data_IF_167197306517
#
_entry.id   IF_167197306517
#
_cell.length_a   1.000
_cell.length_b   1.000
_cell.length_c   1.000
_cell.angle_alpha   90.00
_cell.angle_beta   90.00
_cell.angle_gamma   90.00
#
_symmetry.space_group_name_H-M   'P 1'
#
loop_
_entity.id
_entity.type
_entity.pdbx_description
1 polymer ?
#
# COMPACT_ATOMS: atom_id res chain seq x y z
N UNK A 1 -11.52 -12.17 -13.16
CA UNK A 1 -11.24 -11.75 -11.65
C UNK A 1 -12.01 -11.54 -10.54
N UNK A 2 -11.45 -11.81 -9.03
CA UNK A 2 -12.65 -11.87 -8.01
C UNK A 2 -12.08 -10.63 -6.70
N UNK A 3 -12.87 -10.44 -6.49
CA UNK A 3 -12.19 -9.09 -5.38
C UNK A 3 -11.99 -9.59 -3.69
N UNK A 4 -11.01 -10.89 -3.35
CA UNK A 4 -10.34 -10.75 -2.27
C UNK A 4 -10.22 -9.66 -1.36
N UNK A 5 -11.04 -8.86 -0.82
CA UNK A 5 -10.47 -7.38 -0.55
C UNK A 5 -12.06 -6.52 -1.27
N UNK A 6 -11.94 -5.81 0.54
CA UNK A 6 -12.94 -4.63 0.29
C UNK A 6 -12.22 -3.49 1.37
N UNK A 7 -12.48 -2.07 0.48
CA UNK A 7 -12.01 -0.94 1.33
C UNK A 7 -12.83 -0.66 1.57
N UNK A 8 -13.38 0.09 3.10
CA UNK A 8 -14.48 1.18 3.26
C UNK A 8 -13.77 2.14 3.77
N UNK A 9 -14.19 3.71 3.65
CA UNK A 9 -13.52 4.70 4.35
C UNK A 9 -14.16 4.87 5.86
N UNK A 10 -13.11 5.28 6.95
CA UNK A 10 -13.38 5.58 7.71
C UNK A 10 -13.73 6.89 8.44
N UNK A 11 -14.90 7.19 9.51
CA UNK A 11 -15.55 8.39 10.17
C UNK A 11 -13.77 8.79 10.61
N UNK A 12 -13.12 9.92 10.28
CA UNK A 12 -12.03 10.59 11.13
C UNK A 12 -11.96 11.91 11.28
N UNK A 13 -11.22 12.63 12.00
CA UNK A 13 -11.00 13.93 12.64
C UNK A 13 -9.67 14.18 12.41
N UNK A 14 -9.56 15.03 11.93
CA UNK A 14 -8.06 15.92 11.66
C UNK A 14 -7.42 16.94 13.06
N UNK A 15 -7.74 16.09 13.91
CA UNK A 15 -7.08 16.31 15.47
C UNK A 15 -5.05 16.03 15.46
N UNK A 16 -4.71 17.16 15.87
CA UNK A 16 -2.92 17.47 15.84
C UNK A 16 -2.62 16.76 14.02
N UNK A 17 -2.72 17.08 13.30
CA UNK A 17 -2.20 17.26 12.26
C UNK A 17 -0.65 18.09 11.69
N UNK A 18 0.40 17.32 12.03
CA UNK A 18 1.53 17.83 11.59
C UNK A 18 1.85 18.45 10.14
N UNK A 19 3.16 19.36 10.12
CA UNK A 19 3.48 20.08 8.77
C UNK A 19 3.49 19.17 7.39
N UNK A 20 3.99 18.28 8.15
CA UNK A 20 4.15 17.49 6.57
C UNK A 20 3.27 15.44 6.99
N UNK A 21 2.68 15.05 5.83
CA UNK A 21 1.74 14.56 5.69
C UNK A 21 2.43 12.82 4.67
N UNK A 22 2.09 12.01 5.56
CA UNK A 22 2.70 10.84 4.62
C UNK A 22 1.31 9.72 4.58
N UNK A 23 1.50 9.09 3.30
CA UNK A 23 0.53 8.30 2.67
C UNK A 23 1.48 7.05 1.67
N UNK A 24 1.25 5.94 2.01
CA UNK A 24 1.48 4.63 1.45
C UNK A 24 0.60 3.79 0.82
N UNK A 25 -0.88 4.34 1.01
CA UNK A 25 -1.53 3.69 -0.07
C UNK A 25 -2.68 4.98 -0.79
N UNK A 26 -2.97 4.56 -1.90
CA UNK A 26 -4.24 5.28 -2.72
C UNK A 26 -5.49 5.35 -2.05
N UNK A 27 -5.60 4.10 -1.27
CA UNK A 27 -7.12 4.35 -0.63
C UNK A 27 -6.73 5.30 0.57
N UNK A 28 -5.27 5.44 1.46
CA UNK A 28 -5.57 6.65 2.51
C UNK A 28 -5.45 7.96 1.43
N UNK A 29 -5.31 8.08 0.64
CA UNK A 29 -4.61 9.35 -0.06
C UNK A 29 -6.90 9.75 -0.59
N UNK A 30 -7.43 8.58 -1.11
CA UNK A 30 -8.48 8.84 -1.56
C UNK A 30 -9.53 9.25 0.05
N UNK A 31 -9.78 8.90 0.91
CA UNK A 31 -10.14 8.49 2.02
C UNK A 31 -10.13 10.45 2.47
N UNK A 32 -8.33 10.81 2.05
CA UNK A 32 -8.32 12.17 3.40
C UNK A 32 -9.05 13.49 2.16
N UNK A 33 -8.98 13.02 0.66
CA UNK A 33 -9.33 13.63 -0.14
C UNK A 33 -11.01 13.98 -0.43
N UNK A 34 -11.95 12.62 0.46
CA UNK A 34 -13.51 12.74 0.35
C UNK A 34 -13.26 13.46 1.99
N UNK A 35 -12.54 14.01 2.35
CA UNK A 35 -12.69 14.60 3.64
C UNK A 35 -13.65 15.89 3.71
N UNK A 36 -14.54 16.61 4.15
CA UNK A 36 -14.67 17.76 4.43
C UNK A 36 -13.86 19.54 4.26
N UNK A 37 -12.98 19.01 5.08
CA UNK A 37 -11.68 19.62 5.31
C UNK A 37 -10.45 19.19 4.87
N UNK A 38 -10.71 18.57 4.07
CA UNK A 38 -9.18 18.19 2.93
C UNK A 38 -8.45 19.31 2.36
N UNK A 39 -8.77 20.52 2.30
CA UNK A 39 -8.69 21.60 1.90
C UNK A 39 -7.53 22.30 3.00
N UNK A 40 -7.83 22.53 3.97
CA UNK A 40 -6.74 22.75 5.46
C UNK A 40 -5.85 22.43 5.12
N UNK A 41 -5.24 21.00 4.38
CA UNK A 41 -4.14 19.86 4.56
C UNK A 41 -3.15 20.44 3.41
N UNK A 42 -3.82 21.19 2.11
CA UNK A 42 -3.21 21.33 1.01
C UNK A 42 -2.07 22.46 1.17
N UNK A 43 -1.97 23.11 2.19
CA UNK A 43 -0.68 23.78 2.83
C UNK A 43 0.23 23.29 3.32
N UNK A 44 0.22 21.74 3.32
CA UNK A 44 1.33 20.77 3.96
C UNK A 44 1.81 20.17 3.26
N UNK A 45 3.35 20.05 3.12
CA UNK A 45 3.82 19.24 2.45
C UNK A 45 3.67 17.38 2.56
N UNK A 46 3.83 16.94 1.35
CA UNK A 46 3.39 15.37 1.01
C UNK A 46 4.60 14.61 0.95
N UNK A 47 5.02 13.28 1.29
CA UNK A 47 5.50 11.93 1.37
C UNK A 47 4.51 11.02 0.96
N UNK A 48 4.84 10.49 -0.10
CA UNK A 48 3.98 9.10 -0.07
C UNK A 48 4.91 7.90 -0.78
N UNK A 49 4.33 6.83 -1.01
CA UNK A 49 4.59 5.26 -1.47
C UNK A 49 3.97 5.44 -2.92
N UNK A 50 4.68 4.92 -3.99
CA UNK A 50 3.95 4.56 -5.27
C UNK A 50 3.86 6.36 -6.35
N UNK A 51 4.04 5.85 -7.56
CA UNK A 51 3.82 6.29 -8.51
C UNK A 51 2.09 7.31 -8.45
N UNK A 52 1.26 6.19 -8.69
CA UNK A 52 0.19 6.61 -8.81
C UNK A 52 -0.83 7.03 -7.26
N UNK A 53 -0.12 7.10 -6.20
CA UNK A 53 -0.62 7.51 -4.86
C UNK A 53 0.18 9.07 -5.06
N UNK A 54 1.16 9.32 -5.52
CA UNK A 54 1.63 10.88 -5.93
C UNK A 54 0.99 11.56 -7.26
N UNK A 55 0.38 10.74 -8.42
CA UNK A 55 0.04 11.85 -9.28
C UNK A 55 -1.55 12.14 -8.40
N UNK A 56 -2.90 11.06 -7.99
CA UNK A 56 -3.25 11.49 -7.42
C UNK A 56 -3.65 12.48 -6.61
N UNK A 57 -2.38 12.73 -5.70
CA UNK A 57 -2.43 13.32 -4.93
C UNK A 57 -1.71 14.99 -5.70
N UNK A 58 -1.08 14.87 -5.71
CA UNK A 58 -0.53 16.31 -7.22
C UNK A 58 -1.42 16.73 -7.96
N UNK A 59 -2.43 15.89 -8.25
CA UNK A 59 -3.54 16.46 -9.08
C UNK A 59 -4.80 17.31 -8.37
N UNK A 60 -4.42 16.23 -7.30
CA UNK A 60 -5.45 17.10 -6.36
C UNK A 60 -5.28 18.51 -5.45
N UNK A 61 -4.00 19.23 -5.73
CA UNK A 61 -3.37 20.64 -5.28
C UNK A 61 -2.17 20.11 -3.98
N UNK A 62 -2.14 18.54 -3.94
CA UNK A 62 -1.28 18.93 -2.81
C UNK A 62 0.43 18.81 -3.70
N UNK A 63 1.38 19.42 -2.16
CA UNK A 63 2.51 19.52 -2.50
C UNK A 63 3.21 18.11 -2.29
N UNK A 64 3.65 17.53 -2.94
CA UNK A 64 3.96 16.34 -2.99
C UNK A 64 5.88 16.34 -3.13
N UNK A 65 6.41 16.52 -1.82
CA UNK A 65 7.70 17.02 -2.15
C UNK A 65 8.46 15.15 -2.04
N UNK A 66 8.38 14.37 -1.78
CA UNK A 66 9.63 13.30 -2.37
C UNK A 66 8.35 11.94 -1.96
N UNK A 67 8.54 10.95 -3.19
CA UNK A 67 7.90 9.78 -3.11
C UNK A 67 8.89 8.81 -3.41
N UNK A 68 8.55 7.42 -3.17
CA UNK A 68 9.24 6.06 -3.52
C UNK A 68 8.52 5.12 -3.75
N UNK A 69 9.21 4.08 -4.40
CA UNK A 69 8.49 2.69 -4.73
C UNK A 69 7.88 2.39 -3.51
N UNK A 70 9.05 1.57 -2.51
CA UNK A 70 8.78 1.43 -1.07
C UNK A 70 8.72 2.36 0.01
N UNK A 71 7.97 1.73 0.97
CA UNK A 71 8.10 2.12 2.58
C UNK A 71 9.47 2.29 2.88
N UNK A 72 10.00 0.99 2.81
CA UNK A 72 11.70 0.83 3.72
C UNK A 72 12.51 2.07 2.81
N UNK A 73 12.54 2.44 1.55
CA UNK A 73 13.05 3.86 0.81
C UNK A 73 12.41 4.95 1.53
N UNK A 74 11.39 5.13 1.82
CA UNK A 74 10.42 6.22 2.64
C UNK A 74 10.95 6.64 3.22
N UNK A 75 11.37 5.18 4.28
CA UNK A 75 11.89 5.20 5.88
C UNK A 75 13.19 6.07 5.65
N UNK A 76 13.81 5.33 4.90
CA UNK A 76 15.28 6.00 4.58
C UNK A 76 15.63 7.17 4.33
N UNK A 77 14.65 7.67 3.35
CA UNK A 77 14.75 9.68 2.98
C UNK A 77 14.24 10.19 3.63
N UNK A 78 12.77 9.92 5.06
CA UNK A 78 12.48 10.48 6.07
C UNK A 78 13.86 10.56 6.96
N UNK A 79 14.44 9.51 7.62
CA UNK A 79 15.60 9.54 8.68
C UNK A 79 16.77 10.20 8.10
N UNK A 80 17.05 9.82 7.24
CA UNK A 80 18.53 10.92 6.25
C UNK A 80 18.40 12.00 5.87
N UNK A 81 17.03 13.06 5.41
CA UNK A 81 16.71 13.81 4.75
C UNK A 81 15.68 15.05 5.58
N UNK A 82 15.08 14.21 6.47
CA UNK A 82 14.00 15.49 6.91
C UNK A 82 13.78 14.52 8.36
N UNK A 83 14.83 14.37 8.95
CA UNK A 83 15.10 13.88 10.30
C UNK A 83 14.01 14.77 11.27
N UNK A 84 14.16 16.00 11.23
CA UNK A 84 14.29 17.33 12.20
C UNK A 84 12.34 17.38 11.92
N UNK A 85 12.08 17.05 10.89
CA UNK A 85 10.15 17.27 10.74
C UNK A 85 9.37 16.60 11.55
N UNK A 86 7.85 16.83 11.29
CA UNK A 86 7.44 15.79 12.16
C UNK A 86 5.94 15.60 11.32
N UNK A 87 5.46 14.12 11.72
CA UNK A 87 4.51 13.92 10.18
C UNK A 87 3.22 13.65 11.06
N UNK A 88 2.16 13.64 9.80
CA UNK A 88 0.64 12.51 10.37
C UNK A 88 0.96 11.57 9.40
N UNK A 89 1.02 10.46 9.78
CA UNK A 89 1.47 9.39 8.61
C UNK A 89 -0.77 8.77 8.57
N UNK A 90 -1.42 9.03 7.76
CA UNK A 90 -2.55 8.54 7.34
C UNK A 90 -2.46 7.47 6.56
N UNK A 91 -3.47 6.11 7.22
CA UNK A 91 -3.21 4.43 7.38
C UNK A 91 -4.45 3.90 7.56
N UNK A 92 -4.50 2.94 6.85
CA UNK A 92 -5.34 1.99 6.82
C UNK A 92 -4.82 0.92 7.97
N UNK A 93 -5.79 0.05 8.42
CA UNK A 93 -5.82 -0.57 9.56
C UNK A 93 -5.31 -1.85 9.51
N UNK A 94 -4.73 -2.35 8.25
CA UNK A 94 -3.85 -3.24 7.65
C UNK A 94 -2.34 -2.77 7.18
N UNK A 95 -2.15 -1.35 7.86
CA UNK A 95 -0.50 -0.79 7.03
C UNK A 95 0.57 -1.95 7.91
N UNK A 96 1.18 -2.15 7.48
CA UNK A 96 3.07 -2.55 7.73
C UNK A 96 3.62 -1.71 8.77
N UNK A 97 4.16 -2.46 9.49
CA UNK A 97 5.00 -1.69 10.84
C UNK A 97 6.24 -0.83 10.03
N UNK A 98 6.91 -1.33 8.78
CA UNK A 98 8.26 -0.89 8.43
C UNK A 98 8.25 0.44 8.50
N UNK A 99 7.28 1.40 7.96
CA UNK A 99 7.90 2.87 8.45
C UNK A 99 7.52 3.05 9.71
N UNK A 100 6.03 2.97 10.34
CA UNK A 100 6.52 3.33 12.05
C UNK A 100 7.29 2.89 12.70
N UNK A 101 8.44 1.78 12.82
CA UNK A 101 8.96 1.48 13.30
C UNK A 101 10.45 1.78 12.75
N UNK A 102 10.66 2.17 11.92
CA UNK A 102 11.84 3.19 11.25
C UNK A 102 11.89 4.88 12.12
N UNK A 103 10.92 4.90 11.58
CA UNK A 103 10.44 6.39 12.39
C UNK A 103 10.72 6.50 14.33
N UNK A 104 10.38 5.46 14.76
CA UNK A 104 10.15 5.28 16.25
C UNK A 104 11.54 5.34 16.34
N UNK A 105 12.38 4.39 15.72
CA UNK A 105 13.80 3.88 16.01
C UNK A 105 14.69 5.06 15.78
N UNK A 106 14.17 5.93 14.53
CA UNK A 106 15.54 7.35 14.64
C UNK A 106 14.76 8.30 15.58
N UNK A 107 13.58 8.34 16.20
CA UNK A 107 13.08 9.36 17.29
C UNK A 107 12.44 10.49 16.39
N UNK A 108 11.80 10.43 15.18
CA UNK A 108 10.87 11.08 14.55
C UNK A 108 9.86 11.30 14.92
N UNK A 109 9.73 12.15 15.23
CA UNK A 109 8.08 12.71 15.79
C UNK A 109 6.89 12.76 14.72
N UNK A 110 6.16 11.28 15.20
CA UNK A 110 4.77 11.64 13.69
C UNK A 110 3.58 11.05 14.87
N UNK A 111 2.43 10.99 14.50
CA UNK A 111 1.16 10.50 14.80
C UNK A 111 0.51 9.92 13.94
N UNK A 112 -0.39 8.84 14.00
CA UNK A 112 -1.19 7.98 12.85
C UNK A 112 -2.24 8.63 12.42
N UNK A 113 -3.25 8.65 11.79
CA UNK A 113 -4.56 8.80 11.74
C UNK A 113 -5.06 7.81 10.67
N UNK A 114 -5.88 6.33 11.06
CA UNK A 114 -6.70 5.33 10.40
C UNK A 114 -7.74 6.45 9.31
N UNK A 115 -7.35 6.11 8.86
CA UNK A 115 -8.72 6.58 7.47
C UNK A 115 -9.58 5.43 6.45
N UNK A 116 -9.26 4.70 6.54
CA UNK A 116 -9.81 3.58 5.70
C UNK A 116 -10.02 1.82 6.14
N UNK A 117 -10.72 1.17 6.36
CA UNK A 117 -10.51 -0.31 6.81
C UNK A 117 -10.41 -1.22 5.74
N UNK A 118 -9.56 -2.51 5.24
CA UNK A 118 -9.54 -3.29 4.67
C UNK A 118 -10.00 -4.46 5.29
N UNK A 119 -11.27 -4.45 4.51
CA UNK A 119 -11.99 -6.31 5.25
C UNK A 119 -11.41 -7.47 3.94
N UNK A 120 -10.85 -8.57 4.70
CA UNK A 120 -10.75 -9.85 4.02
C UNK A 120 -12.20 -10.36 3.72
N UNK A 121 -12.39 -10.87 2.15
CA UNK A 121 -13.50 -11.06 1.44
C UNK A 121 -13.26 -12.56 0.95
N UNK A 122 -13.37 -13.25 1.90
CA UNK A 122 -12.42 -14.99 1.67
C UNK A 122 -13.28 -15.55 0.69
N UNK A 123 -13.21 -15.99 -0.32
CA UNK A 123 -14.07 -17.07 -1.45
C UNK A 123 -13.52 -18.22 -2.00
N UNK A 124 -14.37 -18.71 -2.50
CA UNK A 124 -13.69 -20.36 -3.39
C UNK A 124 -13.42 -20.05 -4.44
N UNK A 125 -12.39 -20.50 -5.41
CA UNK A 125 -12.10 -20.37 -6.83
C UNK A 125 -12.56 -21.58 -7.15
N UNK A 126 -13.62 -21.78 -8.11
CA UNK A 126 -14.32 -23.33 -8.71
C UNK A 126 -13.25 -23.40 -10.02
N UNK A 127 -12.79 -22.49 -10.59
CA UNK A 127 -11.70 -22.54 -11.99
C UNK A 127 -10.98 -23.48 -11.50
N UNK A 128 -9.93 -23.94 -12.57
CA UNK A 128 -9.11 -24.10 -12.87
C UNK A 128 -8.15 -23.18 -13.09
N UNK A 129 -7.34 -22.96 -12.64
CA UNK A 129 -6.20 -21.22 -12.97
C UNK A 129 -4.81 -21.91 -13.37
N UNK A 130 -3.95 -21.81 -14.13
CA UNK A 130 -2.56 -22.12 -14.28
C UNK A 130 -1.49 -20.91 -13.40
N UNK A 131 -2.28 -19.46 -13.21
CA UNK A 131 -1.61 -18.52 -12.77
C UNK A 131 -2.61 -18.01 -11.75
N UNK A 132 -2.23 -17.14 -10.49
CA UNK A 132 -2.59 -16.34 -9.77
C UNK A 132 -1.98 -14.83 -9.76
N UNK A 133 -2.67 -13.99 -9.84
CA UNK A 133 -2.10 -12.25 -9.87
C UNK A 133 -2.29 -11.89 -8.65
N UNK A 134 -1.46 -11.45 -7.70
CA UNK A 134 -1.68 -11.07 -6.06
C UNK A 134 -0.92 -9.32 -6.26
N UNK A 135 -2.02 -8.90 -5.93
CA UNK A 135 -1.91 -6.85 -6.05
C UNK A 135 -1.21 -6.54 -4.54
N UNK A 136 -1.63 -7.15 -3.67
CA UNK A 136 -1.48 -6.85 -2.07
C UNK A 136 -1.14 -8.73 -1.11
N UNK A 137 -0.60 -7.98 -0.12
CA UNK A 137 -0.26 -9.03 1.08
C UNK A 137 -1.52 -9.81 1.29
N UNK A 138 -2.87 -8.81 1.75
CA UNK A 138 -4.10 -8.64 2.59
C UNK A 138 -4.82 -9.65 1.38
N UNK A 139 -4.71 -9.69 -0.64
CA UNK A 139 -5.25 -10.18 -1.39
C UNK A 139 -4.53 -12.10 -1.08
N UNK A 140 -3.29 -12.07 -0.44
CA UNK A 140 -2.89 -13.24 -1.04
C UNK A 140 -3.61 -13.90 0.98
N UNK A 141 -3.32 -12.90 1.93
CA UNK A 141 -4.12 -13.71 3.01
C UNK A 141 -5.79 -13.93 2.68
N UNK A 142 -6.91 -13.21 2.17
CA UNK A 142 -7.88 -13.28 1.82
C UNK A 142 -8.29 -14.95 1.32
N UNK A 143 -7.40 -14.89 -0.18
CA UNK A 143 -7.26 -15.89 -1.34
C UNK A 143 -7.00 -17.40 -0.11
N UNK A 144 -5.86 -17.26 0.98
CA UNK A 144 -5.76 -18.80 1.32
C UNK A 144 -6.46 -19.75 2.67
N UNK A 145 -7.50 -18.50 2.74
CA UNK A 145 -8.59 -18.90 3.80
C UNK A 145 -9.83 -19.68 3.28
N UNK A 146 -10.01 -19.97 1.78
CA UNK A 146 -10.75 -20.73 0.71
C UNK A 146 -10.16 -21.81 0.45
N UNK A 147 -8.64 -21.37 -0.18
CA UNK A 147 -7.59 -21.85 -1.40
C UNK A 147 -6.71 -22.32 -0.93
N UNK A 148 -6.11 -23.56 -1.78
CA UNK A 148 -4.60 -23.86 -1.48
C UNK A 148 -4.74 -23.47 -3.18
N UNK A 149 -3.13 -23.29 -2.95
CA UNK A 149 -2.25 -23.13 -4.02
C UNK A 149 -1.36 -24.53 -4.52
N UNK A 150 -1.45 -24.88 -5.65
CA UNK A 150 -0.46 -26.30 -5.61
C UNK A 150 0.30 -26.17 -6.87
N UNK A 151 0.22 -25.78 -7.98
CA UNK A 151 1.08 -25.81 -9.36
C UNK A 151 1.36 -24.47 -9.66
N UNK A 152 0.24 -23.46 -9.21
CA UNK A 152 0.15 -22.27 -10.25
C UNK A 152 1.04 -21.49 -10.03
N UNK A 153 1.53 -20.70 -10.70
CA UNK A 153 2.40 -19.62 -10.61
C UNK A 153 1.68 -18.69 -10.29
N UNK A 154 2.34 -17.47 -9.51
CA UNK A 154 1.97 -16.90 -8.39
C UNK A 154 3.06 -15.50 -8.83
N UNK A 155 2.07 -14.24 -9.41
CA UNK A 155 2.85 -13.28 -9.71
C UNK A 155 2.56 -12.31 -8.91
N UNK A 156 3.36 -11.62 -8.18
CA UNK A 156 3.09 -10.60 -7.13
C UNK A 156 3.89 -9.35 -7.62
N UNK A 157 2.98 -8.11 -7.27
CA UNK A 157 3.44 -6.84 -7.16
C UNK A 157 4.62 -6.93 -6.49
N UNK A 158 5.11 -7.52 -5.58
CA UNK A 158 6.04 -6.75 -5.10
C UNK A 158 6.72 -7.79 -3.46
N UNK A 159 7.75 -7.92 -3.30
CA UNK A 159 8.65 -8.72 -2.14
C UNK A 159 7.32 -8.94 -1.35
N UNK A 160 7.22 -8.14 -0.57
CA UNK A 160 5.92 -8.16 0.38
C UNK A 160 4.18 -8.85 0.24
N UNK A 161 4.09 -9.01 -1.10
CA UNK A 161 3.43 -10.06 -1.32
C UNK A 161 3.64 -11.11 -1.68
N UNK A 162 4.62 -11.27 -2.16
CA UNK A 162 5.55 -12.98 -2.12
C UNK A 162 5.77 -13.21 -1.12
N UNK A 163 6.27 -12.59 -0.13
CA UNK A 163 6.97 -13.27 1.30
C UNK A 163 4.94 -13.44 2.24
N UNK A 164 3.81 -12.86 2.05
CA UNK A 164 2.56 -13.48 2.56
C UNK A 164 2.02 -14.37 1.67
N UNK A 165 2.98 -15.06 0.57
CA UNK A 165 2.83 -16.74 0.34
C UNK A 165 3.58 -17.24 1.13
N UNK A 166 4.81 -17.43 2.04
CA UNK A 166 5.72 -17.87 2.33
C UNK A 166 5.98 -19.32 1.58
N UNK A 167 5.82 -20.23 2.06
CA UNK A 167 5.84 -21.75 1.61
C UNK A 167 4.74 -22.12 0.79
N UNK A 168 3.57 -21.66 0.61
CA UNK A 168 2.65 -21.76 0.05
C UNK A 168 2.81 -22.01 -1.56
N UNK A 169 3.58 -21.35 -1.52
CA UNK A 169 3.94 -21.68 -3.48
C UNK A 169 5.22 -21.65 -3.92
N UNK A 170 5.55 -22.80 -4.83
CA UNK A 170 7.13 -22.94 -5.08
C UNK A 170 7.65 -22.23 -6.64
N UNK A 171 6.21 -21.52 -7.15
CA UNK A 171 6.39 -20.70 -8.42
C UNK A 171 6.15 -19.64 -7.94
N UNK A 172 6.82 -19.16 -7.73
CA UNK A 172 6.53 -17.10 -7.34
C UNK A 172 7.33 -16.44 -8.58
N UNK A 173 6.92 -15.17 -9.05
CA UNK A 173 7.54 -14.56 -10.23
C UNK A 173 6.76 -13.09 -9.22
N UNK A 174 8.05 -12.41 -9.31
CA UNK A 174 7.69 -10.77 -8.66
C UNK A 174 7.85 -9.53 -9.33
N UNK A 175 7.21 -8.94 -9.79
CA UNK A 175 6.97 -7.74 -10.99
C UNK A 175 8.20 -7.07 -10.66
N UNK A 176 8.68 -6.66 -12.07
CA UNK A 176 10.02 -5.48 -11.97
C UNK A 176 9.70 -3.96 -11.35
N UNK A 177 8.44 -3.76 -11.51
CA UNK A 177 7.63 -2.44 -10.88
C UNK A 177 6.72 -2.67 -10.48
N UNK A 178 6.39 -2.37 -9.18
CA UNK A 178 5.21 -2.50 -8.49
C UNK A 178 3.71 -1.47 -8.56
N UNK A 179 3.26 -2.27 -9.81
CA UNK A 179 2.15 -1.80 -10.69
C UNK A 179 1.42 -3.07 -11.15
N UNK A 180 0.36 -2.73 -11.52
CA UNK A 180 -0.72 -3.67 -11.89
C UNK A 180 -0.39 -4.19 -13.12
N UNK A 181 -0.30 -3.24 -14.23
CA UNK A 181 -0.10 -3.39 -15.46
C UNK A 181 1.45 -4.47 -16.15
N UNK A 182 2.40 -4.39 -14.79
CA UNK A 182 3.79 -4.91 -15.01
C UNK A 182 3.58 -6.47 -14.51
N UNK A 183 3.15 -6.73 -13.16
CA UNK A 183 2.27 -7.80 -12.79
C UNK A 183 1.49 -8.60 -14.03
N UNK A 184 0.71 -8.11 -14.81
CA UNK A 184 -0.04 -8.51 -15.77
C UNK A 184 1.13 -8.57 -17.36
N UNK A 185 2.11 -7.77 -17.37
CA UNK A 185 3.01 -8.29 -18.55
C UNK A 185 4.44 -9.50 -18.28
N UNK A 186 4.11 -9.74 -16.92
CA UNK A 186 4.95 -10.76 -16.58
C UNK A 186 4.06 -12.43 -16.45
N UNK A 187 3.06 -12.07 -16.53
CA UNK A 187 1.89 -13.28 -16.56
C UNK A 187 2.35 -13.52 -18.42
N UNK A 188 2.02 -12.23 -18.82
CA UNK A 188 1.36 -12.81 -20.06
C UNK A 188 3.03 -13.33 -21.10
N UNK A 189 4.26 -12.95 -20.64
CA UNK A 189 5.51 -13.20 -20.96
C UNK A 189 5.81 -14.54 -20.78
N UNK A 190 5.54 -14.70 -19.30
CA UNK A 190 5.66 -16.52 -19.04
C UNK A 190 4.83 -17.44 -19.92
N UNK A 191 3.71 -17.08 -20.51
CA UNK A 191 2.82 -18.05 -21.12
C UNK A 191 2.73 -17.48 -22.63
N UNK A 192 3.35 -16.58 -23.04
CA UNK A 192 3.36 -17.02 -24.28
C UNK A 192 4.09 -18.27 -24.81
#
# INVERSE_FOLDING_TARGET
EADFIKTDNKSFEFNQVNDNLIFTSQNAAQSVLFHPKCEELKTKNVICVGLKTKIVLSESGFSVIAYTGYASDLAEIITLVYSNESYTFFSGNLRRETLPKALKEAGIKFNEIEVYDTMLTPQKIKAKVDAILFFSPSGVESYLKENVIKNETCFCIGDTTAEALGKRSKNIIIAEQPTIEDVIEECIIEYK
#
